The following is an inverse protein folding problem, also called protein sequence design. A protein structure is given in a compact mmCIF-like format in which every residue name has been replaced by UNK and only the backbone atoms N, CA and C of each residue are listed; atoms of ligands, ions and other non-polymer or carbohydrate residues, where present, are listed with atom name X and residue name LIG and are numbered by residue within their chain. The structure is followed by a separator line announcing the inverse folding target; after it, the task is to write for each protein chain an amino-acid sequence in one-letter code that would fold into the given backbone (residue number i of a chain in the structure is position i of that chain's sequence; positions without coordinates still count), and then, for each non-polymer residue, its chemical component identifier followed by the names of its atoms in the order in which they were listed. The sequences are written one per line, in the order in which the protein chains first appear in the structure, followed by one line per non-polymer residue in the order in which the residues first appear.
data_IF_024993678658
#
_entry.id   IF_024993678658
#
_cell.length_a   1.000
_cell.length_b   1.000
_cell.length_c   1.000
_cell.angle_alpha   90.00
_cell.angle_beta   90.00
_cell.angle_gamma   90.00
#
_symmetry.space_group_name_H-M   'P 1'
#
loop_
_entity.id
_entity.type
_entity.pdbx_description
1 polymer ?
#
# COMPACT_ATOMS: atom_id res chain seq x y z
N UNK A 1 -15.93 12.45 -16.58
CA UNK A 1 -14.57 12.83 -16.17
C UNK A 1 -13.84 12.48 -17.57
N UNK A 2 -12.92 13.15 -17.67
CA UNK A 2 -11.44 12.55 -18.03
C UNK A 2 -11.00 11.68 -16.90
N UNK A 3 -9.52 10.80 -17.08
CA UNK A 3 -8.69 10.34 -16.50
C UNK A 3 -7.59 11.36 -15.69
N UNK A 4 -7.57 11.14 -14.44
CA UNK A 4 -6.66 12.02 -13.83
C UNK A 4 -5.47 12.26 -14.51
N UNK A 5 -5.10 14.07 -14.41
CA UNK A 5 -3.44 14.40 -15.18
C UNK A 5 -2.88 14.94 -13.38
N UNK A 6 -4.04 15.30 -12.50
CA UNK A 6 -3.22 16.15 -11.23
C UNK A 6 -3.98 15.86 -10.22
N UNK A 7 -3.57 16.38 -8.78
CA UNK A 7 -4.10 16.40 -7.72
C UNK A 7 -3.62 16.88 -6.87
N UNK A 8 -4.21 17.72 -5.70
CA UNK A 8 -4.16 18.70 -4.68
C UNK A 8 -4.85 17.67 -3.38
N UNK A 9 -3.53 17.79 -1.90
CA UNK A 9 -4.27 17.46 -1.09
C UNK A 9 -3.68 18.15 0.33
N UNK A 10 -4.83 18.01 0.99
CA UNK A 10 -4.97 18.73 2.14
C UNK A 10 -4.92 17.50 3.33
N UNK A 11 -3.72 16.85 4.31
CA UNK A 11 -3.62 15.96 4.91
C UNK A 11 -3.59 16.20 6.44
N UNK A 12 -4.97 16.11 7.00
CA UNK A 12 -4.53 16.52 8.53
C UNK A 12 -4.95 15.26 9.69
N UNK A 13 -4.71 15.64 10.56
CA UNK A 13 -5.18 15.10 12.10
C UNK A 13 -4.05 14.92 13.08
N UNK A 14 -4.23 14.19 13.95
CA UNK A 14 -3.24 14.16 15.03
C UNK A 14 -2.36 12.58 14.77
N UNK A 15 -1.77 12.40 15.37
CA UNK A 15 -0.78 11.58 15.73
C UNK A 15 0.03 11.26 17.75
N UNK A 16 -0.31 10.46 18.45
CA UNK A 16 -0.57 10.62 19.56
C UNK A 16 -0.81 12.10 20.35
N UNK A 17 -1.89 12.61 19.62
CA UNK A 17 -2.62 14.02 20.47
C UNK A 17 -1.80 15.20 19.96
N UNK A 18 -0.92 14.89 18.80
CA UNK A 18 0.01 15.89 18.24
C UNK A 18 -0.64 16.39 17.23
N UNK A 19 -1.64 17.71 16.91
CA UNK A 19 -1.77 18.02 15.50
C UNK A 19 -1.06 18.20 14.73
N UNK A 20 -1.18 17.92 13.17
CA UNK A 20 -0.30 18.05 12.31
C UNK A 20 -2.05 18.52 10.93
N UNK A 21 -0.68 19.11 10.29
CA UNK A 21 -1.71 19.72 8.79
C UNK A 21 -0.76 19.89 7.93
N UNK A 22 -1.05 19.14 6.20
CA UNK A 22 0.01 18.95 5.25
C UNK A 22 -0.95 19.59 3.72
N UNK A 23 -0.54 20.47 3.67
CA UNK A 23 -1.37 20.55 2.26
C UNK A 23 0.27 20.34 0.99
N UNK A 24 -0.53 20.22 -0.43
CA UNK A 24 0.17 19.95 -1.70
C UNK A 24 -0.28 19.59 -2.52
N UNK A 25 0.20 18.87 -3.79
CA UNK A 25 -0.11 18.92 -5.03
C UNK A 25 0.97 17.41 -5.31
N UNK A 26 -0.02 17.16 -6.33
CA UNK A 26 1.40 16.14 -7.51
C UNK A 26 0.69 16.02 -9.00
N UNK A 27 1.30 15.28 -9.47
CA UNK A 27 0.68 14.74 -10.73
C UNK A 27 1.06 12.83 -11.19
N UNK A 28 0.11 12.80 -12.01
CA UNK A 28 0.75 11.58 -12.41
C UNK A 28 -0.09 10.21 -13.71
N UNK A 29 0.33 9.80 -14.27
CA UNK A 29 -0.24 9.08 -15.31
C UNK A 29 -0.84 7.61 -15.25
N UNK A 30 -1.92 8.03 -15.24
CA UNK A 30 -3.26 7.00 -15.03
C UNK A 30 -2.83 5.49 -16.14
N UNK A 31 -2.20 6.11 -16.96
CA UNK A 31 -2.04 4.61 -17.95
C UNK A 31 -0.68 3.96 -17.40
N UNK A 32 -0.09 4.37 -16.86
CA UNK A 32 1.41 3.63 -15.98
C UNK A 32 0.77 2.99 -14.53
N UNK A 33 -0.13 3.57 -14.18
CA UNK A 33 0.19 3.67 -12.22
C UNK A 33 1.08 4.25 -11.67
N UNK A 34 1.67 5.47 -12.33
CA UNK A 34 2.28 6.17 -11.46
C UNK A 34 2.30 7.68 -10.59
N UNK A 35 2.26 8.12 -9.80
CA UNK A 35 2.33 9.34 -9.36
C UNK A 35 3.45 10.17 -8.38
N UNK A 36 3.58 10.96 -8.45
CA UNK A 36 4.05 12.25 -7.76
C UNK A 36 3.03 13.18 -6.72
N UNK A 37 3.88 13.33 -5.06
CA UNK A 37 3.04 14.23 -4.89
C UNK A 37 4.05 14.85 -4.13
N UNK A 38 3.50 15.93 -3.69
CA UNK A 38 4.83 16.88 -2.55
C UNK A 38 3.91 17.92 -1.95
N UNK A 39 3.92 17.34 -0.44
CA UNK A 39 3.34 17.95 0.73
C UNK A 39 4.41 19.02 1.73
N UNK A 40 3.76 19.94 2.20
CA UNK A 40 4.60 20.65 3.09
C UNK A 40 3.81 20.91 4.45
N UNK A 41 4.12 20.72 5.58
CA UNK A 41 3.59 21.41 6.57
C UNK A 41 3.38 22.55 6.82
N UNK A 42 2.07 22.93 7.61
CA UNK A 42 1.56 24.36 7.65
C UNK A 42 1.87 24.47 9.07
N UNK A 43 2.06 23.68 9.96
CA UNK A 43 2.44 23.93 11.36
C UNK A 43 3.62 23.95 11.55
N UNK A 44 4.51 23.78 10.76
CA UNK A 44 5.83 23.60 10.91
C UNK A 44 6.52 22.19 11.06
N UNK A 45 7.83 21.71 11.90
CA UNK A 45 7.98 20.65 11.80
C UNK A 45 7.29 19.22 12.53
N UNK A 46 7.30 18.47 11.86
CA UNK A 46 6.39 17.20 12.39
C UNK A 46 7.19 16.41 13.84
N UNK A 47 6.08 16.12 14.60
CA UNK A 47 6.37 15.65 15.76
C UNK A 47 7.00 13.80 15.69
N UNK A 48 6.42 13.46 14.60
CA UNK A 48 6.99 12.09 14.35
C UNK A 48 7.50 11.55 12.84
N UNK A 49 7.84 10.54 12.87
CA UNK A 49 8.51 10.35 11.30
C UNK A 49 7.63 10.75 10.04
N UNK A 50 8.60 11.55 9.07
CA UNK A 50 7.86 11.74 8.07
C UNK A 50 7.26 10.57 7.41
N UNK A 51 7.64 9.69 7.60
CA UNK A 51 7.33 8.03 6.35
C UNK A 51 6.28 7.94 7.08
N UNK A 52 5.93 8.12 8.56
CA UNK A 52 4.29 7.43 8.52
C UNK A 52 3.43 8.11 7.69
N UNK A 53 3.60 9.24 6.91
CA UNK A 53 2.78 9.70 5.89
C UNK A 53 2.38 9.11 4.91
N UNK A 54 3.50 7.84 4.81
CA UNK A 54 3.50 6.55 3.23
C UNK A 54 3.04 5.42 3.89
N UNK A 55 1.48 5.28 3.50
CA UNK A 55 1.66 5.07 2.12
C UNK A 55 0.69 6.27 1.58
N UNK A 56 0.05 7.12 2.25
CA UNK A 56 -0.96 8.05 2.22
C UNK A 56 -1.22 9.05 1.04
N UNK A 57 -0.21 9.32 1.19
CA UNK A 57 0.28 10.06 -0.07
C UNK A 57 -0.21 9.43 -1.70
N UNK A 58 0.04 8.33 -2.01
CA UNK A 58 -0.03 7.49 -2.98
C UNK A 58 -0.75 6.02 -3.37
N UNK A 59 -0.89 6.07 -1.96
CA UNK A 59 -2.06 4.52 -1.88
C UNK A 59 -3.29 5.50 -1.54
N UNK A 60 -3.81 6.92 -1.84
CA UNK A 60 -4.72 7.75 -1.63
C UNK A 60 -5.21 8.19 -2.57
N UNK A 61 -4.92 7.41 -4.33
CA UNK A 61 -5.16 8.14 -5.52
C UNK A 61 -5.33 6.61 -6.59
N UNK A 62 -6.04 6.23 -5.83
CA UNK A 62 -6.27 4.52 -7.18
C UNK A 62 -6.80 5.60 -8.21
N UNK A 63 -6.94 6.30 -8.56
CA UNK A 63 -7.64 6.80 -9.58
C UNK A 63 -6.22 6.81 -10.91
N UNK A 64 -5.36 6.72 -10.41
CA UNK A 64 -3.81 6.69 -11.32
C UNK A 64 -3.50 4.84 -11.16
N UNK A 65 -4.75 4.21 -10.48
CA UNK A 65 -4.00 2.74 -10.97
C UNK A 65 -4.97 2.55 -12.54
N UNK A 66 -4.36 1.87 -13.29
CA UNK A 66 -4.64 1.03 -14.22
C UNK A 66 -5.06 -0.49 -13.80
N UNK A 67 -6.32 -1.48 -14.58
CA UNK A 67 -6.00 -2.38 -14.46
C UNK A 67 -4.96 -3.34 -15.67
N UNK A 68 -4.92 -4.34 -15.58
CA UNK A 68 -4.61 -5.03 -16.88
C UNK A 68 -5.41 -5.05 -18.23
N UNK A 69 -6.38 -5.06 -17.73
CA UNK A 69 -7.70 -5.51 -18.94
C UNK A 69 -8.14 -3.94 -19.63
N UNK A 70 -7.45 -2.45 -18.73
CA UNK A 70 -8.43 -1.57 -19.01
C UNK A 70 -9.03 -0.74 -17.75
N UNK A 71 -9.35 0.20 -17.36
CA UNK A 71 -9.73 1.03 -16.05
C UNK A 71 -10.12 0.36 -15.21
N UNK A 72 -9.28 0.58 -14.06
CA UNK A 72 -9.71 0.21 -12.78
C UNK A 72 -11.07 0.31 -12.04
N UNK A 73 -11.89 -0.08 -11.04
CA UNK A 73 -13.21 0.27 -10.66
C UNK A 73 -12.79 1.90 -10.73
N UNK A 74 -11.60 2.07 -9.74
CA UNK A 74 -11.17 3.53 -9.21
C UNK A 74 -11.56 4.14 -10.44
N UNK A 75 -10.96 4.45 -11.48
CA UNK A 75 -10.91 5.11 -12.76
C UNK A 75 -12.24 5.10 -12.96
N UNK A 76 -13.48 4.02 -13.03
CA UNK A 76 -15.04 4.24 -13.73
C UNK A 76 -15.50 5.00 -13.04
N UNK A 77 -14.90 4.97 -11.35
CA UNK A 77 -16.05 5.69 -10.85
C UNK A 77 -15.75 6.90 -10.71
N UNK A 78 -14.39 7.74 -10.94
CA UNK A 78 -13.95 9.02 -11.52
C UNK A 78 -14.60 9.36 -12.66
N UNK A 79 -14.67 8.78 -13.44
CA UNK A 79 -14.92 8.99 -15.29
C UNK A 79 -16.06 9.16 -15.49
N UNK A 80 -17.12 8.65 -14.67
CA UNK A 80 -18.60 8.45 -14.44
C UNK A 80 -19.27 9.43 -13.27
N UNK A 81 -18.16 10.13 -12.34
CA UNK A 81 -18.39 11.02 -11.46
C UNK A 81 -19.26 10.57 -10.17
N UNK A 82 -19.42 9.03 -9.81
CA UNK A 82 -19.93 8.46 -9.04
C UNK A 82 -18.89 8.40 -7.96
N UNK A 83 -17.69 8.68 -7.86
CA UNK A 83 -16.89 8.54 -6.93
C UNK A 83 -17.00 7.60 -6.15
N UNK A 84 -15.84 7.29 -5.44
CA UNK A 84 -16.01 6.73 -3.73
C UNK A 84 -15.25 7.24 -2.45
N UNK A 85 -15.21 6.40 -1.15
CA UNK A 85 -14.94 6.76 -0.12
C UNK A 85 -13.59 5.82 0.31
N UNK A 86 -12.58 5.94 0.69
CA UNK A 86 -11.48 5.06 1.39
C UNK A 86 -11.56 5.07 3.07
N UNK A 87 -11.75 4.33 3.76
CA UNK A 87 -11.69 3.95 5.17
C UNK A 87 -10.23 2.93 5.37
N UNK A 88 -8.96 3.38 5.73
CA UNK A 88 -8.04 2.52 5.87
C UNK A 88 -7.84 2.42 7.60
N UNK A 89 -6.96 1.26 7.75
CA UNK A 89 -6.55 1.01 9.47
C UNK A 89 -5.11 0.59 9.42
N UNK A 90 -4.46 0.95 9.86
CA UNK A 90 -2.77 0.73 10.33
C UNK A 90 -2.68 -0.08 11.76
N UNK A 91 -2.99 -1.58 11.40
CA UNK A 91 -2.19 -1.88 13.52
C UNK A 91 -0.91 -2.30 13.16
N UNK A 92 0.22 -1.62 14.23
CA UNK A 92 1.34 -1.68 14.25
C UNK A 92 2.16 -2.80 14.75
N UNK A 93 3.09 -3.54 15.24
CA UNK A 93 3.18 -4.45 15.34
C UNK A 93 3.65 -4.17 17.10
N UNK A 94 3.79 -2.82 17.46
CA UNK A 94 4.20 -2.13 18.72
C UNK A 94 3.20 -1.63 19.52
N UNK A 95 1.71 -1.99 18.78
CA UNK A 95 0.06 -1.64 19.42
C UNK A 95 -0.05 -0.03 18.95
N UNK A 96 0.45 0.31 18.16
CA UNK A 96 0.45 1.58 17.72
C UNK A 96 -0.57 1.57 16.36
N UNK A 97 -1.51 2.51 16.31
CA UNK A 97 -3.20 2.19 15.47
C UNK A 97 -3.24 3.46 14.77
N UNK A 98 -3.11 3.35 13.56
CA UNK A 98 -3.29 4.55 12.39
C UNK A 98 -4.87 4.25 11.65
N UNK A 99 -6.01 5.20 11.94
CA UNK A 99 -7.40 5.55 10.97
C UNK A 99 -6.81 6.52 9.96
N UNK A 100 -7.50 6.33 8.81
CA UNK A 100 -7.29 7.60 7.80
C UNK A 100 -8.89 7.35 7.01
N UNK A 101 -9.25 8.22 6.95
CA UNK A 101 -10.38 8.54 5.85
C UNK A 101 -9.97 9.60 4.45
N UNK A 102 -10.81 8.98 3.53
CA UNK A 102 -10.19 9.49 2.38
C UNK A 102 -11.26 10.14 1.53
N UNK A 103 -11.40 11.01 1.20
CA UNK A 103 -12.86 11.95 0.33
C UNK A 103 -11.91 12.56 -0.67
N UNK A 104 -12.64 12.77 -2.30
CA UNK A 104 -12.16 13.22 -3.30
C UNK A 104 -13.84 13.97 -3.59
N UNK A 105 -12.96 14.96 -4.36
CA UNK A 105 -13.91 16.14 -5.60
C UNK A 105 -12.93 15.66 -6.80
N UNK A 106 -14.03 16.38 -8.08
CA UNK A 106 -13.26 15.56 -9.74
C UNK A 106 -13.35 16.99 -10.16
N UNK A 107 -12.50 18.12 -10.86
CA UNK A 107 -12.80 18.83 -11.38
C UNK A 107 -12.25 18.78 -12.76
N UNK A 108 -12.33 18.26 -14.13
CA UNK A 108 -11.82 17.44 -15.22
C UNK A 108 -10.92 16.05 -14.92
N UNK A 109 -9.88 16.68 -15.19
CA UNK A 109 -8.43 16.12 -15.02
C UNK A 109 -7.71 15.44 -13.25
N UNK A 110 -8.57 17.05 -12.47
CA UNK A 110 -7.69 17.39 -11.68
C UNK A 110 -8.56 16.70 -10.17
N UNK A 111 -8.22 15.98 -9.32
CA UNK A 111 -8.80 15.34 -8.41
C UNK A 111 -8.29 16.32 -6.68
N UNK A 112 -9.13 17.10 -6.36
CA UNK A 112 -9.19 17.66 -4.96
C UNK A 112 -9.59 16.57 -3.77
N UNK A 113 -8.85 16.75 -2.90
CA UNK A 113 -8.50 15.52 -1.98
C UNK A 113 -8.38 15.91 0.05
N UNK A 114 -9.34 15.89 0.71
CA UNK A 114 -9.07 16.06 1.88
C UNK A 114 -9.26 14.35 2.70
N UNK A 115 -8.46 14.26 3.44
CA UNK A 115 -7.52 12.87 4.38
C UNK A 115 -7.36 13.16 5.71
N UNK A 116 -8.23 12.75 6.68
CA UNK A 116 -8.19 13.12 7.84
C UNK A 116 -7.62 11.39 8.64
N UNK A 117 -6.36 11.66 9.06
CA UNK A 117 -5.39 10.81 10.06
C UNK A 117 -5.92 10.75 11.42
N UNK A 118 -5.95 9.73 11.70
CA UNK A 118 -5.99 9.48 13.49
C UNK A 118 -5.05 8.76 13.98
N UNK A 119 -3.62 8.60 14.33
CA UNK A 119 -2.61 8.10 15.18
C UNK A 119 -2.66 7.98 16.46
N UNK A 120 -2.61 6.84 16.99
CA UNK A 120 -2.56 6.87 18.81
C UNK A 120 -1.92 5.34 19.18
N UNK A 121 -1.06 5.33 20.55
CA UNK A 121 -0.79 4.22 20.97
C UNK A 121 1.01 4.05 20.34
N UNK A 122 1.48 4.85 19.89
CA UNK A 122 2.86 4.30 19.15
C UNK A 122 3.71 5.37 20.76
N UNK A 123 4.69 4.41 21.09
CA UNK A 123 5.62 4.06 22.34
C UNK A 123 6.92 5.62 21.64
N UNK A 124 6.99 6.70 22.78
CA UNK A 124 7.81 7.64 22.71
C UNK A 124 9.13 7.52 21.86
N UNK A 125 9.51 6.39 22.50
CA UNK A 125 10.83 5.27 22.18
C UNK A 125 11.05 4.56 20.88
N UNK A 126 9.85 4.64 20.16
CA UNK A 126 9.55 3.82 19.24
C UNK A 126 9.69 4.20 18.17
N UNK A 127 9.82 3.58 16.71
CA UNK A 127 10.81 4.13 15.40
C UNK A 127 9.99 5.22 15.11
N UNK A 128 8.43 5.25 15.20
CA UNK A 128 8.11 6.13 14.78
C UNK A 128 8.40 8.03 15.23
N UNK A 129 7.89 7.76 16.54
CA UNK A 129 8.13 9.13 17.60
C UNK A 129 9.65 9.50 17.35
N UNK A 130 10.72 8.61 17.16
CA UNK A 130 11.96 9.03 17.04
C UNK A 130 12.54 8.69 15.58
N UNK A 131 11.65 8.81 15.13
CA UNK A 131 12.18 9.22 13.30
C UNK A 131 13.16 8.14 12.82
N UNK A 132 12.86 7.04 13.31
CA UNK A 132 13.88 5.63 12.76
C UNK A 132 13.60 4.93 11.35
N UNK A 133 12.60 5.36 11.24
CA UNK A 133 12.39 5.12 9.61
C UNK A 133 13.10 5.66 8.33
N UNK A 134 13.73 4.88 7.59
CA UNK A 134 14.73 5.80 6.45
C UNK A 134 14.10 4.85 5.03
N UNK A 135 13.02 4.44 4.71
CA UNK A 135 12.38 3.39 3.60
C UNK A 135 11.68 2.99 4.14
N UNK A 136 10.46 2.12 2.99
CA UNK A 136 9.44 1.40 3.00
C UNK A 136 9.94 0.04 1.88
N UNK A 137 9.62 -1.25 2.49
CA UNK A 137 9.67 -2.09 1.30
C UNK A 137 8.20 -2.27 0.23
N UNK A 138 8.79 -2.75 -1.48
CA UNK A 138 7.56 -2.68 -2.19
C UNK A 138 6.32 -4.14 -1.72
N UNK A 139 5.51 -3.51 -1.19
CA UNK A 139 4.11 -4.27 -1.13
C UNK A 139 3.12 -4.72 -1.89
N UNK A 140 2.68 -5.16 -1.80
CA UNK A 140 1.75 -6.20 -2.05
C UNK A 140 0.42 -6.38 -1.74
N UNK A 141 -0.87 -5.50 -2.47
CA UNK A 141 -2.10 -5.64 -1.70
C UNK A 141 -3.10 -6.74 -2.50
N UNK A 142 -3.98 -7.83 -2.18
CA UNK A 142 -5.11 -8.44 -1.98
C UNK A 142 -5.91 -7.31 -2.26
N UNK A 143 -6.92 -7.05 -3.38
CA UNK A 143 -8.24 -7.19 -2.92
C UNK A 143 -9.43 -8.09 -3.59
N UNK A 144 -10.33 -7.46 -3.07
CA UNK A 144 -11.52 -8.99 -3.30
C UNK A 144 -12.61 -8.09 -2.97
N UNK A 145 -13.70 -8.25 -3.66
CA UNK A 145 -15.06 -7.45 -3.77
C UNK A 145 -16.14 -8.25 -2.96
N UNK A 146 -16.47 -7.18 -1.74
CA UNK A 146 -17.52 -7.84 -0.45
C UNK A 146 -18.63 -8.00 -1.09
N UNK A 147 -19.75 -6.97 -1.76
CA UNK A 147 -20.57 -6.90 -2.23
C UNK A 147 -20.23 -6.28 -3.88
N UNK A 148 -21.11 -5.50 -4.16
CA UNK A 148 -21.70 -4.95 -5.14
C UNK A 148 -20.92 -3.61 -5.53
N UNK A 149 -20.93 -2.40 -4.40
CA UNK A 149 -20.15 -1.49 -4.19
C UNK A 149 -18.97 -1.35 -3.25
N UNK A 150 -18.27 -2.79 -2.89
CA UNK A 150 -17.68 -2.84 -1.87
C UNK A 150 -16.10 -3.31 -2.22
N UNK A 151 -14.96 -2.86 -2.02
CA UNK A 151 -13.88 -3.26 -2.64
C UNK A 151 -12.97 -3.38 -0.82
N UNK A 152 -12.49 -4.49 -0.66
CA UNK A 152 -12.19 -4.89 0.52
C UNK A 152 -10.14 -5.11 0.19
N UNK A 153 -9.40 -4.56 0.69
CA UNK A 153 -8.16 -4.98 0.68
C UNK A 153 -7.45 -4.91 1.40
N UNK A 154 -6.31 -6.03 1.95
CA UNK A 154 -5.82 -6.20 2.78
C UNK A 154 -4.04 -6.42 2.62
N UNK A 155 -2.86 -5.82 3.69
CA UNK A 155 -1.62 -5.92 2.98
C UNK A 155 -1.04 -6.00 4.24
N UNK A 156 0.59 -6.23 4.17
CA UNK A 156 1.42 -6.66 5.40
C UNK A 156 2.31 -5.35 4.77
N UNK A 157 2.13 -4.64 5.62
CA UNK A 157 3.19 -2.96 5.73
C UNK A 157 4.37 -3.33 6.18
N UNK A 158 5.62 -3.06 5.69
CA UNK A 158 6.67 -3.11 6.50
C UNK A 158 7.61 -1.98 5.64
N UNK A 159 8.42 -1.03 7.12
CA UNK A 159 8.99 0.07 7.17
C UNK A 159 10.89 -0.32 7.24
N UNK A 160 11.48 0.19 7.15
CA UNK A 160 13.40 0.16 7.12
C UNK A 160 13.48 0.61 8.11
N UNK A 161 13.93 0.45 9.32
CA UNK A 161 14.99 1.29 10.45
C UNK A 161 16.35 1.44 10.08
N UNK A 162 16.68 2.25 10.42
CA UNK A 162 18.15 3.15 10.59
C UNK A 162 19.03 1.77 11.17
N UNK A 163 18.42 1.36 12.01
CA UNK A 163 19.20 -0.23 12.38
C UNK A 163 19.35 -1.40 11.54
N UNK A 164 18.45 -1.73 10.40
CA UNK A 164 18.81 -2.89 9.52
C UNK A 164 17.12 -3.29 10.20
N UNK A 165 16.14 -3.05 10.76
CA UNK A 165 15.27 -3.96 11.36
C UNK A 165 13.82 -3.26 10.73
N UNK A 166 13.15 -4.29 10.44
CA UNK A 166 11.77 -4.15 9.98
C UNK A 166 10.53 -3.04 10.66
N UNK A 167 9.94 -2.22 10.66
CA UNK A 167 8.49 -2.38 11.55
C UNK A 167 7.34 -2.18 10.47
N UNK A 168 6.51 -3.38 11.26
CA UNK A 168 5.55 -3.97 10.40
C UNK A 168 4.00 -3.33 10.79
N UNK A 169 2.90 -3.48 10.14
CA UNK A 169 1.33 -3.31 10.28
C UNK A 169 0.94 -3.97 9.68
N UNK A 170 -0.20 -4.93 9.81
CA UNK A 170 -1.28 -5.10 9.58
C UNK A 170 -2.39 -3.93 9.01
N UNK A 171 -2.81 -4.19 7.40
CA UNK A 171 -3.60 -3.12 6.67
C UNK A 171 -4.30 -4.01 6.32
N UNK A 172 -5.38 -2.94 6.90
CA UNK A 172 -7.29 -3.26 5.79
C UNK A 172 -7.56 -1.96 5.74
N UNK A 173 -7.97 -2.02 4.06
CA UNK A 173 -8.70 -1.06 3.43
C UNK A 173 -10.30 -1.49 2.99
N UNK A 174 -11.21 -0.52 3.40
CA UNK A 174 -12.35 -0.45 2.99
C UNK A 174 -12.63 0.68 1.60
N UNK A 175 -12.91 0.42 0.13
CA UNK A 175 -13.39 1.17 -0.62
C UNK A 175 -14.86 0.97 -0.93
N UNK A 176 -15.51 2.47 -1.05
CA UNK A 176 -16.90 2.04 -0.66
C UNK A 176 -17.64 3.47 -1.98
N UNK A 177 -17.99 2.33 -3.24
CA UNK A 177 -18.25 3.65 -4.25
C UNK A 177 -19.82 3.76 -4.15
N UNK A 178 -19.81 4.89 -5.73
CA UNK A 178 -21.35 5.17 -5.06
C UNK A 178 -22.31 4.76 -6.01
N UNK A 179 -21.65 4.14 -6.79
CA UNK A 179 -22.20 3.16 -7.47
C UNK A 179 -22.52 1.41 -7.56
N UNK A 180 -23.02 0.85 -7.84
CA UNK A 180 -22.35 -0.89 -8.19
C UNK A 180 -21.32 -1.06 -9.40
N UNK A 181 -20.29 -1.58 -8.97
CA UNK A 181 -19.13 -1.98 -10.08
C UNK A 181 -20.20 -3.32 -10.69
N UNK A 182 -19.40 -2.84 -12.04
CA UNK A 182 -19.36 -3.80 -13.13
C UNK A 182 -19.41 -5.13 -12.74
N UNK A 183 -20.47 -6.11 -13.01
CA UNK A 183 -20.29 -7.98 -12.90
C UNK A 183 -19.37 -8.16 -13.53
N UNK A 184 -18.74 -8.25 -14.62
CA UNK A 184 -17.63 -8.91 -15.32
C UNK A 184 -16.57 -7.99 -14.90
N UNK A 185 -16.37 -6.87 -13.79
CA UNK A 185 -14.82 -6.34 -13.13
C UNK A 185 -14.82 -7.46 -11.90
N UNK A 186 -15.94 -7.79 -11.37
CA UNK A 186 -16.01 -8.55 -9.90
C UNK A 186 -15.69 -10.15 -10.03
N UNK A 187 -15.85 -10.29 -11.28
CA UNK A 187 -15.69 -11.96 -11.69
C UNK A 187 -14.32 -12.14 -11.74
N UNK A 188 -13.69 -10.85 -11.64
CA UNK A 188 -12.05 -11.60 -11.60
C UNK A 188 -11.33 -10.93 -10.20
N UNK A 189 -11.73 -11.56 -9.48
CA UNK A 189 -11.22 -11.47 -8.49
C UNK A 189 -10.49 -12.89 -7.92
N UNK A 190 -9.25 -12.63 -6.60
CA UNK A 190 -8.69 -11.14 -6.29
C UNK A 190 -7.92 -10.37 -7.49
N UNK A 191 -7.34 -9.29 -7.06
CA UNK A 191 -6.75 -8.76 -7.68
C UNK A 191 -5.87 -8.03 -7.13
N UNK A 192 -4.21 -8.14 -7.14
CA UNK A 192 -3.34 -7.87 -6.50
C UNK A 192 -2.91 -6.33 -7.55
N UNK A 193 -2.38 -5.72 -6.46
CA UNK A 193 -1.68 -4.64 -7.04
C UNK A 193 -0.05 -4.94 -6.30
N UNK A 194 1.01 -4.52 -6.71
CA UNK A 194 2.14 -4.49 -6.26
C UNK A 194 2.52 -3.21 -6.10
N UNK A 195 2.93 -2.18 -5.34
CA UNK A 195 3.60 -0.95 -5.19
C UNK A 195 5.03 -0.94 -4.65
N UNK A 196 5.56 0.38 -4.75
CA UNK A 196 6.86 0.80 -4.34
C UNK A 196 6.79 2.51 -4.35
N UNK A 197 6.96 2.81 -3.26
CA UNK A 197 7.14 4.33 -3.06
C UNK A 197 8.59 4.00 -2.99
N UNK A 198 8.75 5.83 -3.10
CA UNK A 198 9.91 6.37 -3.45
C UNK A 198 9.95 7.76 -2.67
N UNK A 199 10.66 7.99 -1.45
CA UNK A 199 10.28 9.04 -0.65
C UNK A 199 11.62 9.88 -0.50
N UNK A 200 11.43 11.49 -0.45
CA UNK A 200 12.56 11.66 0.30
C UNK A 200 11.88 12.87 1.29
N UNK A 201 12.27 13.02 2.10
CA UNK A 201 11.49 13.46 3.44
C UNK A 201 12.63 14.64 4.61
N UNK A 202 12.00 15.82 4.40
CA UNK A 202 12.43 16.44 5.83
C UNK A 202 11.32 16.42 6.57
N UNK A 203 11.56 16.90 8.16
CA UNK A 203 10.40 17.16 8.96
C UNK A 203 9.27 18.18 8.67
N UNK A 204 9.20 19.15 7.70
CA UNK A 204 8.57 19.84 7.11
C UNK A 204 7.78 19.53 5.85
N UNK A 205 8.76 18.70 5.20
CA UNK A 205 8.33 18.32 3.79
C UNK A 205 8.50 17.17 2.83
N UNK A 206 7.64 16.53 2.22
CA UNK A 206 7.87 15.19 1.88
C UNK A 206 7.37 14.97 0.25
N UNK A 207 8.26 14.19 -0.18
CA UNK A 207 8.06 14.48 -1.86
C UNK A 207 7.97 13.11 -1.77
N UNK A 208 6.69 11.90 -2.54
CA UNK A 208 6.46 10.59 -2.82
C UNK A 208 6.41 10.35 -4.01
N UNK A 209 7.38 9.84 -4.80
CA UNK A 209 7.02 9.17 -5.86
C UNK A 209 6.79 7.05 -6.04
N UNK A 210 5.26 7.35 -6.31
CA UNK A 210 4.78 5.41 -6.33
C UNK A 210 4.68 4.89 -8.05
N UNK A 211 5.09 3.99 -7.85
CA UNK A 211 4.60 3.23 -8.93
C UNK A 211 3.44 1.87 -8.28
N UNK A 212 2.72 1.53 -9.08
CA UNK A 212 2.12 0.35 -9.05
C UNK A 212 1.68 -0.48 -10.34
N UNK A 213 1.40 -1.78 -9.92
CA UNK A 213 0.92 -2.75 -10.90
C UNK A 213 0.15 -3.80 -10.50
N UNK A 214 -1.17 -3.59 -11.18
CA UNK A 214 -2.02 -4.36 -11.19
C UNK A 214 -1.69 -5.53 -11.60
N UNK A 215 -2.32 -6.75 -11.16
CA UNK A 215 -2.39 -8.31 -12.07
C UNK A 215 -3.08 -9.12 -11.19
N UNK A 216 -4.03 -9.96 -12.15
CA UNK A 216 -4.60 -10.81 -11.51
C UNK A 216 -3.97 -12.43 -11.28
N UNK A 217 -2.56 -12.68 -11.56
CA UNK A 217 -1.83 -13.68 -11.57
C UNK A 217 -0.81 -13.73 -12.03
N UNK A 218 0.38 -14.06 -11.70
CA UNK A 218 1.78 -14.39 -12.17
C UNK A 218 1.97 -16.27 -13.21
N UNK A 219 2.25 -15.89 -14.34
CA UNK A 219 2.60 -16.85 -14.88
C UNK A 219 1.69 -17.86 -15.27
N UNK A 220 -0.29 -17.19 -15.26
CA UNK A 220 -0.99 -18.25 -15.29
C UNK A 220 -1.62 -19.14 -14.10
N UNK A 221 -1.14 -18.72 -13.22
CA UNK A 221 -1.29 -19.31 -11.98
C UNK A 221 -2.04 -17.97 -10.94
N UNK A 222 -2.82 -18.88 -10.22
CA UNK A 222 -3.99 -18.43 -9.48
C UNK A 222 -3.21 -18.33 -8.15
N UNK A 223 -2.68 -17.16 -7.50
CA UNK A 223 -1.94 -17.65 -6.20
C UNK A 223 -2.59 -17.28 -5.05
N UNK A 224 -2.78 -18.08 -4.07
CA UNK A 224 -3.57 -17.90 -2.90
C UNK A 224 -2.14 -17.15 -2.17
N UNK A 225 -2.71 -15.89 -1.52
CA UNK A 225 -1.59 -15.45 -0.66
C UNK A 225 -1.45 -16.09 0.81
N UNK A 226 -0.43 -17.11 0.90
CA UNK A 226 -0.34 -17.61 1.84
C UNK A 226 0.46 -16.48 2.69
N UNK A 227 0.01 -15.68 3.60
CA UNK A 227 0.41 -15.04 4.69
C UNK A 227 1.63 -16.03 5.47
N UNK A 228 2.62 -15.98 4.99
CA UNK A 228 3.51 -16.83 6.11
C UNK A 228 4.13 -16.26 6.95
N UNK A 229 3.44 -15.78 8.60
CA UNK A 229 4.03 -15.62 9.80
C UNK A 229 5.15 -16.70 9.89
N UNK A 230 6.41 -16.35 9.87
CA UNK A 230 7.50 -17.30 10.15
C UNK A 230 8.24 -16.82 11.79
N UNK A 231 6.87 -18.11 12.21
CA UNK A 231 7.01 -18.35 13.48
C UNK A 231 8.65 -18.76 13.63
N UNK A 232 9.00 -17.84 14.77
CA UNK A 232 10.63 -18.09 15.37
C UNK A 232 10.15 -18.81 16.43
N UNK A 233 10.55 -20.07 16.34
CA UNK A 233 10.72 -21.22 17.79
C UNK A 233 12.21 -22.02 17.60
N UNK A 234 13.20 -21.20 18.73
CA UNK A 234 14.01 -21.99 18.80
C UNK A 234 13.84 -23.08 19.51
N UNK A 235 14.25 -24.33 19.27
CA UNK A 235 15.24 -25.06 20.08
C UNK A 235 15.71 -26.71 19.20
N UNK A 236 16.18 -26.93 19.28
CA UNK A 236 16.66 -28.72 18.12
C UNK A 236 15.84 -29.95 18.81
N UNK A 237 15.32 -30.22 17.69
CA UNK A 237 14.31 -31.82 17.70
C UNK A 237 15.49 -32.62 17.49
N UNK A 238 15.58 -33.30 18.14
CA UNK A 238 16.75 -34.62 17.88
C UNK A 238 16.48 -35.34 16.39
N UNK A 239 17.63 -35.82 15.86
CA UNK A 239 17.62 -36.52 15.12
C UNK A 239 16.99 -38.30 15.24
N UNK A 240 15.77 -38.03 14.15
CA UNK A 240 15.87 -40.18 13.98
C UNK A 240 14.33 -40.19 13.15
N UNK A 241 13.98 -39.57 11.92
CA UNK A 241 13.08 -40.26 10.97
C UNK A 241 13.17 -39.36 10.27
N UNK A 242 14.35 -40.45 9.05
CA UNK A 242 14.41 -39.81 8.00
C UNK A 242 13.64 -41.10 7.17
N UNK A 243 12.74 -40.71 6.58
CA UNK A 243 11.51 -41.22 5.41
C UNK A 243 10.90 -40.61 4.39
N UNK A 244 11.36 -40.38 3.15
CA UNK A 244 10.93 -39.81 2.08
C UNK A 244 9.77 -38.51 2.18
N UNK A 245 10.12 -37.60 2.51
CA UNK A 245 9.77 -36.34 2.52
C UNK A 245 9.58 -36.31 1.28
N UNK A 246 8.21 -35.46 0.56
CA UNK A 246 7.93 -34.41 -0.66
C UNK A 246 8.85 -33.68 -0.90
N UNK A 247 9.38 -33.20 -2.01
CA UNK A 247 10.18 -32.03 -2.32
C UNK A 247 8.95 -30.79 -2.66
N UNK A 248 9.43 -30.26 -1.30
CA UNK A 248 8.32 -29.04 -1.74
C UNK A 248 8.91 -28.05 -2.60
N UNK A 249 8.86 -27.77 -3.72
CA UNK A 249 9.34 -27.02 -4.72
C UNK A 249 7.95 -25.17 -4.80
N UNK A 250 9.12 -24.59 -3.51
CA UNK A 250 8.49 -23.08 -3.42
C UNK A 250 8.92 -22.05 -4.84
N UNK A 251 7.99 -21.94 -5.30
CA UNK A 251 7.78 -20.98 -6.09
C UNK A 251 8.13 -19.40 -5.82
N UNK A 252 8.85 -18.83 -5.62
CA UNK A 252 8.49 -17.19 -5.29
C UNK A 252 8.74 -16.32 -6.54
N UNK A 253 7.45 -15.01 -6.20
CA UNK A 253 7.43 -14.16 -7.27
C UNK A 253 8.26 -13.24 -6.94
N UNK A 254 9.63 -13.05 -8.02
CA UNK A 254 9.83 -11.42 -7.69
C UNK A 254 9.83 -10.44 -8.44
N UNK A 255 9.19 -9.68 -7.38
CA UNK A 255 8.87 -8.39 -8.40
C UNK A 255 10.42 -7.30 -8.31
N UNK A 256 10.81 -6.59 -9.59
CA UNK A 256 11.76 -6.03 -9.86
C UNK A 256 11.26 -4.80 -10.13
N UNK A 257 11.22 -3.99 -9.75
CA UNK A 257 10.65 -2.40 -9.12
C UNK A 257 11.93 -1.34 -9.75
N UNK A 258 11.93 -0.38 -10.59
CA UNK A 258 12.95 1.02 -10.85
C UNK A 258 11.98 2.11 -10.60
N UNK A 259 12.23 3.15 -10.72
CA UNK A 259 12.04 4.46 -11.53
C UNK A 259 11.19 4.50 -12.56
N UNK A 260 10.82 3.41 -13.29
CA UNK A 260 10.65 3.70 -14.68
C UNK A 260 9.78 2.64 -14.76
N UNK A 261 9.54 1.40 -14.10
CA UNK A 261 9.28 0.23 -14.71
C UNK A 261 9.18 -0.88 -13.29
N UNK A 262 7.90 -1.56 -13.36
CA UNK A 262 7.48 -2.83 -12.53
C UNK A 262 7.60 -3.55 -13.50
N UNK A 263 8.58 -5.18 -13.34
CA UNK A 263 8.28 -6.18 -13.79
C UNK A 263 8.33 -7.60 -13.11
N UNK A 264 7.57 -8.37 -12.83
CA UNK A 264 6.85 -9.96 -12.18
C UNK A 264 8.45 -10.78 -12.93
N UNK A 265 8.82 -11.24 -11.95
CA UNK A 265 9.72 -12.42 -12.29
C UNK A 265 9.62 -13.67 -11.28
N UNK A 266 9.28 -14.57 -11.87
CA UNK A 266 9.08 -16.18 -11.34
C UNK A 266 10.68 -16.69 -11.31
N UNK A 267 11.29 -16.85 -10.18
CA UNK A 267 12.33 -17.76 -10.18
C UNK A 267 11.95 -19.30 -9.22
N UNK A 268 12.37 -20.37 -9.92
CA UNK A 268 12.10 -21.27 -9.46
C UNK A 268 14.22 -22.09 -8.57
N UNK A 269 13.57 -21.40 -7.29
CA UNK A 269 14.64 -22.31 -7.01
C UNK A 269 14.30 -23.89 -6.42
N UNK A 270 15.21 -25.11 -6.52
CA UNK A 270 14.80 -26.27 -6.23
C UNK A 270 15.93 -26.37 -4.78
N UNK A 271 15.23 -26.25 -3.49
CA UNK A 271 16.65 -26.63 -2.20
C UNK A 271 16.03 -28.28 -2.52
N UNK A 272 17.75 -28.84 -2.49
CA UNK A 272 18.34 -29.76 -2.27
C UNK A 272 18.22 -29.80 -0.89
N UNK A 273 18.03 -30.62 0.31
CA UNK A 273 18.42 -30.78 1.71
C UNK A 273 19.58 -32.15 1.47
N UNK A 274 20.93 -31.20 1.46
CA UNK A 274 21.98 -32.10 1.13
C UNK A 274 21.58 -33.41 2.86
N UNK A 275 21.48 -34.55 2.71
CA UNK A 275 21.52 -35.50 3.33
C UNK A 275 22.54 -35.34 4.59
#
# INVERSE_FOLDING_TARGET
MPLPATHEIHLHGSVNGHEFDLVGSGKGDPKAGSLVTEVKSTMGPLKFSPHLMIPHLGYGYYQYLPYPDGPSPFQTAMLDGSGYKVHRVFNFEDGGVLSIDYNYAYEGTHIKSDFKLMGSGFPDDGPVMTSQIVDQDGCVSKKTYLNDNTIVDSFDWSYNLQNGKRYRARVTSNYIFGKPLAADVMKKQPVFVYRKCYVKSTQTEITLDEREKAFYEVNGKRYRARVTSNYIFGKPLAADVMKKQPVFVYRKCYVKSTKTEITLDEREKAFYELA
#
